data_IF_158968468934
#
_entry.id   IF_158968468934
#
_cell.length_a   1.000
_cell.length_b   1.000
_cell.length_c   1.000
_cell.angle_alpha   90.00
_cell.angle_beta   90.00
_cell.angle_gamma   90.00
#
_symmetry.space_group_name_H-M   'P 1'
#
loop_
_entity.id
_entity.type
_entity.pdbx_description
1 polymer ?
#
# COMPACT_ATOMS: atom_id res chain seq x y z
N UNK A 1 24.64 -21.27 -15.99
CA UNK A 1 24.39 -20.19 -15.65
C UNK A 1 22.65 -20.66 -15.25
N UNK A 2 21.79 -19.79 -14.48
CA UNK A 2 20.56 -19.67 -14.26
C UNK A 2 20.22 -18.24 -14.62
N UNK A 3 18.65 -18.23 -15.33
CA UNK A 3 17.68 -17.12 -15.57
C UNK A 3 16.34 -17.27 -14.73
N UNK A 4 16.49 -16.03 -13.84
CA UNK A 4 15.71 -15.45 -12.79
C UNK A 4 14.72 -14.35 -12.74
N UNK A 5 13.97 -14.04 -12.46
CA UNK A 5 13.15 -12.38 -12.15
C UNK A 5 14.55 -11.58 -11.12
N UNK A 6 14.39 -10.72 -11.97
CA UNK A 6 15.61 -9.75 -10.77
C UNK A 6 14.71 -9.27 -9.96
N UNK A 7 15.34 -9.29 -8.93
CA UNK A 7 14.83 -8.52 -7.63
C UNK A 7 14.56 -6.71 -8.32
N UNK A 8 13.56 -6.52 -7.40
CA UNK A 8 12.72 -5.33 -7.72
C UNK A 8 11.30 -5.62 -7.36
N UNK A 9 10.40 -4.06 -8.26
CA UNK A 9 8.72 -4.42 -8.08
C UNK A 9 8.34 -4.60 -9.59
N UNK A 10 7.26 -5.44 -9.52
CA UNK A 10 6.39 -5.64 -10.71
C UNK A 10 5.14 -5.44 -10.61
N UNK A 11 4.54 -5.29 -11.74
CA UNK A 11 2.86 -4.95 -11.83
C UNK A 11 2.26 -5.80 -12.75
N UNK A 12 1.42 -6.71 -12.21
CA UNK A 12 0.66 -7.85 -13.50
C UNK A 12 -1.01 -7.89 -13.21
N UNK A 13 -1.55 -7.96 -14.24
CA UNK A 13 -2.98 -8.48 -14.03
C UNK A 13 -2.93 -9.62 -14.83
N UNK A 14 -3.99 -10.46 -14.21
CA UNK A 14 -4.49 -12.04 -14.35
C UNK A 14 -5.28 -12.24 -16.26
N UNK A 15 -5.23 -11.20 -16.81
CA UNK A 15 -5.17 -10.77 -18.14
C UNK A 15 -6.95 -11.52 -17.92
N UNK A 16 -7.75 -11.04 -17.29
CA UNK A 16 -9.05 -11.67 -16.95
C UNK A 16 -9.30 -13.16 -16.93
N UNK A 17 -8.33 -13.79 -16.61
CA UNK A 17 -8.68 -15.27 -16.94
C UNK A 17 -8.66 -15.87 -15.52
N UNK A 18 -8.60 -15.46 -14.00
CA UNK A 18 -8.76 -15.97 -12.47
C UNK A 18 -10.56 -15.74 -12.80
N UNK A 19 -11.15 -14.69 -12.85
CA UNK A 19 -12.93 -14.34 -12.40
C UNK A 19 -13.25 -14.64 -13.70
N UNK A 20 -14.15 -15.58 -13.38
CA UNK A 20 -15.63 -15.91 -14.72
C UNK A 20 -16.53 -14.54 -15.01
N UNK A 21 -16.28 -13.23 -14.76
CA UNK A 21 -16.82 -12.17 -15.18
C UNK A 21 -16.01 -11.40 -16.10
N UNK A 22 -14.70 -12.09 -16.52
CA UNK A 22 -13.47 -11.41 -17.16
C UNK A 22 -12.95 -10.03 -16.54
N UNK A 23 -13.00 -9.75 -15.34
CA UNK A 23 -12.74 -8.78 -14.55
C UNK A 23 -10.95 -8.66 -14.31
N UNK A 24 -10.20 -7.85 -14.44
CA UNK A 24 -9.20 -7.67 -14.48
C UNK A 24 -8.37 -7.79 -13.25
N UNK A 25 -8.11 -8.42 -12.42
CA UNK A 25 -7.56 -8.55 -11.28
C UNK A 25 -5.52 -8.04 -11.10
N UNK A 26 -5.23 -7.19 -10.85
CA UNK A 26 -4.43 -6.57 -10.62
C UNK A 26 -3.48 -6.60 -9.49
N UNK A 27 -1.97 -6.86 -9.37
CA UNK A 27 -1.43 -6.94 -8.20
C UNK A 27 0.01 -6.53 -8.53
N UNK A 28 0.73 -6.74 -7.39
CA UNK A 28 2.00 -5.94 -7.48
C UNK A 28 2.49 -7.33 -6.39
N UNK A 29 4.48 -7.68 -6.91
CA UNK A 29 5.07 -8.11 -6.22
C UNK A 29 5.98 -7.52 -5.89
N UNK A 30 7.29 -7.10 -4.70
CA UNK A 30 8.38 -7.06 -4.34
C UNK A 30 8.97 -7.98 -4.06
N UNK A 31 9.80 -8.20 -4.85
CA UNK A 31 10.56 -9.52 -4.73
C UNK A 31 12.28 -9.33 -4.13
N UNK A 32 12.84 -9.23 -3.62
CA UNK A 32 13.90 -9.05 -2.74
C UNK A 32 15.17 -9.59 -3.32
N UNK A 33 16.66 -9.86 -3.56
CA UNK A 33 17.70 -10.31 -3.59
C UNK A 33 17.30 -11.39 -2.81
N UNK A 34 17.55 -10.92 -1.35
CA UNK A 34 17.23 -11.82 -0.21
C UNK A 34 16.21 -11.35 0.87
N UNK A 35 15.35 -12.11 1.28
CA UNK A 35 14.78 -11.84 2.14
C UNK A 35 12.82 -12.26 2.07
N UNK A 36 12.05 -12.04 2.42
CA UNK A 36 10.85 -12.49 2.31
C UNK A 36 9.86 -11.29 1.04
N UNK A 37 9.20 -12.08 0.60
CA UNK A 37 8.15 -11.47 -0.29
C UNK A 37 7.10 -11.00 -0.32
N UNK A 38 6.55 -9.51 -0.34
CA UNK A 38 5.80 -8.76 -0.23
C UNK A 38 5.15 -8.80 -1.30
N UNK A 39 3.33 -9.41 -1.45
CA UNK A 39 2.69 -9.40 -2.60
C UNK A 39 1.61 -8.38 -2.20
N UNK A 40 0.87 -7.75 -3.43
CA UNK A 40 -0.24 -7.06 -3.34
C UNK A 40 -1.27 -7.17 -4.15
N UNK A 41 -2.42 -7.74 -4.02
CA UNK A 41 -3.29 -7.89 -5.20
C UNK A 41 -4.94 -7.77 -4.82
N UNK A 42 -5.33 -7.01 -5.58
CA UNK A 42 -6.89 -6.74 -5.82
C UNK A 42 -7.69 -8.22 -6.00
N UNK A 43 -9.12 -8.41 -5.47
CA UNK A 43 -9.65 -9.42 -5.37
C UNK A 43 -10.85 -8.80 -6.10
N UNK A 44 -11.73 -10.01 -6.50
CA UNK A 44 -13.07 -9.15 -7.31
C UNK A 44 -13.71 -8.22 -6.71
N UNK A 45 -13.75 -8.33 -5.87
CA UNK A 45 -14.99 -6.95 -4.84
C UNK A 45 -14.15 -5.95 -4.59
N UNK A 46 -12.92 -5.69 -5.66
CA UNK A 46 -12.12 -4.43 -5.21
C UNK A 46 -11.30 -4.00 -4.22
N UNK A 47 -11.41 -5.07 -3.58
CA UNK A 47 -10.22 -5.37 -1.72
C UNK A 47 -9.04 -5.46 -2.15
N UNK A 48 -8.75 -4.38 -1.85
CA UNK A 48 -6.82 -4.71 -1.61
C UNK A 48 -6.11 -5.41 -1.13
N UNK A 49 -5.72 -6.48 -0.78
CA UNK A 49 -4.88 -7.34 0.44
C UNK A 49 -3.56 -7.66 -0.09
N UNK A 50 -2.34 -7.88 1.07
CA UNK A 50 -1.28 -7.95 0.81
C UNK A 50 -1.17 -9.27 1.30
N UNK A 51 0.26 -10.09 1.28
CA UNK A 51 0.70 -11.17 1.64
C UNK A 51 2.12 -11.44 1.60
N UNK A 52 2.49 -11.86 2.78
CA UNK A 52 3.83 -12.07 2.93
C UNK A 52 4.90 -13.55 2.65
N UNK A 53 5.44 -14.38 1.67
CA UNK A 53 5.79 -14.99 1.88
C UNK A 53 4.52 -16.22 1.26
N UNK A 54 3.81 -15.74 0.55
CA UNK A 54 2.63 -16.40 0.11
C UNK A 54 1.81 -17.20 1.16
N UNK A 55 1.85 -16.35 2.07
CA UNK A 55 0.70 -16.92 3.47
C UNK A 55 -0.61 -16.18 3.51
N UNK A 56 -1.36 -16.38 4.12
CA UNK A 56 -2.81 -16.09 4.01
C UNK A 56 -3.14 -14.76 3.46
N UNK A 57 -3.98 -14.15 3.11
CA UNK A 57 -3.96 -12.41 2.77
C UNK A 57 -4.86 -12.05 4.05
N UNK A 58 -4.11 -10.44 4.25
CA UNK A 58 -4.77 -9.15 5.24
C UNK A 58 -4.90 -8.40 4.33
N UNK A 59 -5.87 -7.73 4.60
CA UNK A 59 -6.15 -5.87 4.22
C UNK A 59 -5.74 -5.47 3.83
N UNK A 60 -4.64 -4.68 3.18
CA UNK A 60 -3.90 -3.30 2.58
C UNK A 60 -3.19 -2.76 3.84
N UNK A 61 -4.62 -2.20 4.09
CA UNK A 61 -4.68 -1.18 5.07
C UNK A 61 -3.95 -1.83 6.72
N UNK A 62 -4.08 -2.63 7.01
CA UNK A 62 -3.64 -3.25 8.27
C UNK A 62 -1.72 -2.98 8.07
N UNK A 63 -1.33 -3.39 6.62
CA UNK A 63 0.21 -2.94 6.60
C UNK A 63 0.07 -1.51 6.38
N UNK A 64 -0.52 -0.67 6.02
CA UNK A 64 -0.61 0.98 6.34
C UNK A 64 -0.24 1.30 7.14
N UNK A 65 -1.18 0.68 8.79
CA UNK A 65 -1.39 0.95 9.45
C UNK A 65 0.17 0.40 10.65
N UNK A 66 0.15 -0.81 9.98
CA UNK A 66 2.06 -1.30 10.96
C UNK A 66 2.87 -0.23 10.65
N UNK A 67 2.76 0.95 9.10
CA UNK A 67 3.93 1.45 8.86
C UNK A 67 3.88 2.62 9.72
N UNK A 68 2.71 3.11 10.38
CA UNK A 68 2.48 4.29 11.38
C UNK A 68 1.69 5.35 10.70
N UNK A 69 0.49 4.84 9.67
CA UNK A 69 -0.65 5.81 9.02
C UNK A 69 -1.56 5.23 10.06
N UNK A 70 -2.15 6.68 9.97
CA UNK A 70 -4.16 6.15 11.05
C UNK A 70 -4.90 6.70 9.60
N UNK A 71 -6.08 5.90 9.98
CA UNK A 71 -7.14 5.99 9.28
C UNK A 71 -7.52 7.16 8.02
N UNK A 72 -6.76 8.53 8.86
CA UNK A 72 -7.16 10.26 8.44
C UNK A 72 -5.76 10.47 7.20
N UNK A 73 -4.41 9.73 7.68
CA UNK A 73 -3.57 9.73 6.63
C UNK A 73 -3.70 8.97 5.59
N UNK A 74 -4.39 7.65 6.15
CA UNK A 74 -4.30 6.81 4.83
C UNK A 74 -5.47 7.35 3.87
N UNK A 75 -6.42 7.91 4.07
CA UNK A 75 -7.45 8.36 3.16
C UNK A 75 -6.96 9.71 2.13
N UNK A 76 -6.26 10.83 3.50
CA UNK A 76 -5.47 11.43 2.96
C UNK A 76 -4.28 11.45 1.33
N UNK A 77 -3.81 10.43 1.48
CA UNK A 77 -2.64 9.68 0.94
C UNK A 77 -3.32 9.19 -0.70
N UNK A 78 -4.17 8.40 -0.73
CA UNK A 78 -4.81 8.08 -1.85
C UNK A 78 -6.49 8.70 -1.98
N UNK A 79 -7.08 9.43 -1.85
CA UNK A 79 -8.04 10.50 -2.16
C UNK A 79 -7.88 12.08 -2.39
N UNK A 80 -8.56 12.80 -2.90
CA UNK A 80 -8.62 14.03 -2.89
C UNK A 80 -9.67 14.33 -2.17
N UNK A 81 -10.47 15.61 -1.85
CA UNK A 81 -11.37 15.35 -0.82
C UNK A 81 -12.23 16.67 -1.76
N UNK A 82 -14.08 16.54 -1.72
CA UNK A 82 -14.51 17.30 -1.88
C UNK A 82 -15.14 17.83 -0.58
N UNK A 83 -14.74 19.05 -0.27
CA UNK A 83 -14.97 20.23 0.46
C UNK A 83 -17.33 20.65 0.66
N UNK A 84 -17.26 20.49 1.66
CA UNK A 84 -19.17 20.98 1.68
C UNK A 84 -19.27 21.85 3.07
N UNK A 85 -19.84 22.54 2.67
CA UNK A 85 -20.64 23.67 3.85
C UNK A 85 -21.92 23.24 4.12
N UNK A 86 -22.01 22.53 5.56
CA UNK A 86 -23.41 22.44 6.00
C UNK A 86 -24.21 23.49 5.87
N UNK A 87 -25.24 23.44 5.45
CA UNK A 87 -26.39 24.24 5.31
C UNK A 87 -27.83 23.98 6.48
N UNK A 88 -28.92 24.54 6.93
CA UNK A 88 -29.97 24.06 7.58
C UNK A 88 -30.73 22.86 7.23
N UNK A 89 -30.42 22.81 5.75
CA UNK A 89 -30.67 21.56 4.64
C UNK A 89 -29.94 21.66 3.58
N UNK A 90 -29.75 20.76 3.09
CA UNK A 90 -28.45 20.54 2.19
C UNK A 90 -26.96 20.87 2.42
N UNK A 91 -26.49 20.95 1.56
CA UNK A 91 -24.80 21.84 1.35
C UNK A 91 -24.83 22.98 0.58
N UNK A 92 -23.44 23.61 0.62
CA UNK A 92 -22.40 24.14 -0.61
C UNK A 92 -21.29 23.15 -0.37
N UNK A 93 -21.05 22.57 -2.21
CA UNK A 93 -20.20 22.04 -2.52
C UNK A 93 -19.43 22.74 -3.17
N UNK A 94 -18.22 22.83 -2.95
CA UNK A 94 -17.24 23.44 -3.37
C UNK A 94 -17.00 23.12 -4.98
N UNK A 95 -17.08 24.39 -5.62
CA UNK A 95 -16.98 23.36 -7.72
C UNK A 95 -15.82 23.79 -8.12
N UNK A 96 -15.76 22.43 -8.39
CA UNK A 96 -14.59 21.93 -9.17
C UNK A 96 -14.97 21.22 -10.72
N UNK A 97 -14.28 22.16 -11.34
CA UNK A 97 -15.04 21.95 -13.04
C UNK A 97 -14.72 20.42 -13.79
N UNK A 98 -13.58 19.96 -13.36
CA UNK A 98 -12.73 18.31 -13.91
C UNK A 98 -13.77 17.26 -13.54
N UNK A 99 -14.40 17.68 -12.13
CA UNK A 99 -15.03 16.80 -11.99
C UNK A 99 -16.20 16.60 -12.05
N UNK A 100 -17.09 17.55 -12.30
CA UNK A 100 -18.74 17.64 -12.99
C UNK A 100 -18.32 17.40 -14.38
N UNK A 101 -17.43 17.78 -15.33
CA UNK A 101 -17.48 17.30 -16.91
C UNK A 101 -17.99 15.83 -17.43
N UNK A 102 -18.59 16.12 -17.88
CA UNK A 102 -19.23 14.77 -18.33
C UNK A 102 -20.42 13.71 -17.92
N UNK A 103 -20.75 14.30 -16.23
CA UNK A 103 -21.25 13.52 -15.38
C UNK A 103 -23.02 14.44 -16.04
N UNK A 104 -24.14 13.24 -15.53
CA UNK A 104 -25.43 13.87 -15.32
C UNK A 104 -25.95 14.06 -14.02
N UNK A 105 -26.32 15.64 -13.91
CA UNK A 105 -26.63 16.51 -12.80
C UNK A 105 -28.12 16.14 -12.25
N UNK A 106 -27.62 15.58 -11.17
CA UNK A 106 -28.74 15.07 -10.26
C UNK A 106 -29.98 16.03 -9.58
N UNK A 107 -29.20 17.23 -9.86
CA UNK A 107 -30.00 18.08 -9.28
C UNK A 107 -30.57 19.29 -10.01
N UNK A 108 -31.02 20.23 -10.19
CA UNK A 108 -30.14 21.77 -11.16
C UNK A 108 -29.06 22.33 -10.58
N UNK A 109 -28.18 22.60 -11.24
CA UNK A 109 -26.88 23.04 -10.97
C UNK A 109 -26.95 24.58 -10.97
N UNK A 110 -26.80 25.56 -10.64
CA UNK A 110 -27.09 26.80 -10.56
C UNK A 110 -25.64 27.67 -10.41
N UNK A 111 -25.54 28.67 -11.06
CA UNK A 111 -24.65 29.97 -10.77
C UNK A 111 -24.81 30.17 -9.52
N UNK A 112 -23.90 31.50 -9.20
CA UNK A 112 -23.89 32.63 -7.98
C UNK A 112 -25.37 32.94 -7.13
N UNK A 113 -25.88 33.79 -8.79
CA UNK A 113 -27.06 34.65 -8.92
C UNK A 113 -28.44 33.77 -8.63
N UNK A 114 -28.25 32.66 -9.04
CA UNK A 114 -29.10 31.28 -8.85
C UNK A 114 -29.76 31.00 -10.11
N UNK A 115 -29.12 30.90 -11.19
CA UNK A 115 -29.86 31.12 -12.60
C UNK A 115 -29.30 29.90 -13.02
N UNK A 116 -30.06 28.92 -13.02
CA UNK A 116 -29.94 27.18 -13.61
C UNK A 116 -29.22 27.16 -15.07
N UNK A 117 -28.17 26.74 -14.78
CA UNK A 117 -26.60 26.60 -15.63
C UNK A 117 -26.98 25.19 -16.28
N UNK A 118 -27.43 24.18 -15.76
CA UNK A 118 -27.88 22.64 -15.68
C UNK A 118 -28.69 22.44 -15.03
N UNK A 119 -29.99 21.80 -15.50
CA UNK A 119 -31.12 20.95 -15.35
C UNK A 119 -31.00 20.01 -14.95
N UNK A 120 -31.58 19.24 -13.90
CA UNK A 120 -31.64 17.93 -13.53
C UNK A 120 -31.92 17.05 -14.74
N UNK A 121 -31.12 16.12 -14.85
CA UNK A 121 -31.19 14.87 -15.50
C UNK A 121 -30.19 15.12 -17.14
N UNK A 122 -30.12 16.41 -16.92
CA UNK A 122 -29.17 16.65 -18.03
C UNK A 122 -27.42 16.24 -18.03
N UNK A 123 -26.73 16.38 -18.89
CA UNK A 123 -25.52 16.17 -19.22
C UNK A 123 -24.78 17.15 -18.89
N UNK A 124 -23.92 17.47 -18.03
CA UNK A 124 -22.94 18.42 -17.83
C UNK A 124 -21.79 18.81 -18.97
N UNK A 125 -21.65 19.78 -19.75
CA UNK A 125 -21.00 19.79 -21.02
C UNK A 125 -19.95 20.97 -20.58
N UNK A 126 -18.67 20.74 -21.27
CA UNK A 126 -17.19 22.06 -21.43
C UNK A 126 -18.23 23.37 -21.69
N UNK A 127 -19.31 23.66 -22.27
CA UNK A 127 -19.88 24.54 -22.31
C UNK A 127 -20.45 25.28 -21.04
N UNK A 128 -21.10 24.55 -20.06
CA UNK A 128 -21.81 24.52 -18.96
C UNK A 128 -20.64 24.78 -17.59
N UNK A 129 -19.74 24.31 -17.48
CA UNK A 129 -18.35 24.16 -16.88
C UNK A 129 -17.60 25.95 -16.83
N UNK A 130 -17.88 25.92 -17.84
CA UNK A 130 -17.06 27.50 -18.34
C UNK A 130 -17.89 28.35 -18.10
N UNK A 131 -19.30 28.35 -18.03
CA UNK A 131 -20.48 29.56 -17.66
C UNK A 131 -20.32 29.42 -16.17
N UNK A 132 -20.47 28.30 -15.63
CA UNK A 132 -19.78 28.43 -13.89
C UNK A 132 -18.58 29.34 -13.93
N UNK A 133 -17.42 28.87 -14.64
CA UNK A 133 -16.62 29.65 -14.12
C UNK A 133 -16.00 31.06 -14.52
N UNK A 134 -17.18 31.61 -15.36
CA UNK A 134 -17.40 33.07 -15.83
C UNK A 134 -18.29 33.58 -15.03
N UNK A 135 -19.01 33.13 -14.39
CA UNK A 135 -20.05 34.10 -13.56
C UNK A 135 -19.18 33.86 -12.16
N UNK A 136 -17.90 33.25 -11.99
CA UNK A 136 -16.94 33.69 -10.51
C UNK A 136 -17.52 32.52 -9.70
N UNK A 137 -18.92 31.59 -9.65
CA UNK A 137 -19.21 30.58 -9.20
C UNK A 137 -18.11 29.48 -8.18
N UNK A 138 -18.10 29.65 -7.32
CA UNK A 138 -17.39 28.63 -6.35
C UNK A 138 -17.57 28.00 -5.67
N UNK A 139 -18.89 27.65 -5.47
CA UNK A 139 -19.78 26.87 -4.79
C UNK A 139 -20.94 26.44 -5.51
N UNK A 140 -21.67 25.40 -4.76
CA UNK A 140 -22.51 24.41 -5.89
C UNK A 140 -24.07 24.23 -4.35
N UNK A 141 -25.13 25.04 -4.65
CA UNK A 141 -25.70 24.25 -3.73
C UNK A 141 -26.38 22.54 -4.03
N UNK A 142 -26.48 21.92 -3.05
CA UNK A 142 -26.65 20.47 -2.75
C UNK A 142 -27.70 19.85 -2.24
N UNK A 143 -28.69 18.92 -2.77
CA UNK A 143 -30.01 18.90 -1.65
C UNK A 143 -29.32 17.78 -0.88
N UNK A 144 -29.82 17.40 0.51
CA UNK A 144 -29.42 16.41 1.80
C UNK A 144 -29.20 15.25 0.83
N UNK A 145 -29.76 14.88 0.20
CA UNK A 145 -30.32 13.56 -0.62
C UNK A 145 -28.60 12.74 -1.41
N UNK A 146 -28.40 14.01 -1.98
CA UNK A 146 -26.65 13.84 -2.45
C UNK A 146 -25.66 14.07 -1.51
N UNK A 147 -25.63 14.28 -0.40
CA UNK A 147 -24.58 14.06 0.79
C UNK A 147 -24.77 12.62 1.00
N UNK A 148 -25.93 12.20 1.42
CA UNK A 148 -26.08 10.47 1.72
C UNK A 148 -25.14 9.65 1.14
N UNK A 149 -24.44 8.80 1.81
CA UNK A 149 -23.42 7.73 1.32
C UNK A 149 -22.18 8.33 0.76
N UNK A 150 -21.65 9.48 0.63
CA UNK A 150 -20.44 10.00 1.21
C UNK A 150 -19.84 9.86 1.62
N UNK A 151 -18.63 9.78 2.02
CA UNK A 151 -17.63 8.62 3.08
C UNK A 151 -16.96 9.83 3.68
N UNK A 152 -16.74 10.27 4.83
CA UNK A 152 -16.05 11.54 5.53
C UNK A 152 -14.24 10.80 5.84
N UNK A 153 -14.07 12.24 5.20
CA UNK A 153 -11.97 12.28 5.21
C UNK A 153 -11.50 12.21 6.39
N UNK A 154 -12.02 13.01 7.49
CA UNK A 154 -11.23 13.11 8.59
C UNK A 154 -12.09 13.37 9.68
N UNK A 155 -11.90 13.01 11.10
CA UNK A 155 -12.66 12.77 12.33
C UNK A 155 -13.15 13.84 12.53
N UNK A 156 -14.43 14.36 12.86
CA UNK A 156 -15.15 15.42 13.28
C UNK A 156 -14.84 15.82 14.25
N UNK A 157 -14.60 16.52 15.32
CA UNK A 157 -14.52 16.51 16.88
C UNK A 157 -15.19 17.82 17.42
N UNK A 158 -16.27 17.68 18.26
CA UNK A 158 -16.79 18.65 18.97
C UNK A 158 -15.95 19.36 19.63
N UNK A 159 -15.82 20.89 19.13
CA UNK A 159 -15.13 21.83 19.65
C UNK A 159 -15.23 22.03 21.08
N UNK A 160 -16.14 22.06 21.56
CA UNK A 160 -16.79 22.34 23.18
C UNK A 160 -16.57 21.17 24.24
N UNK A 161 -17.20 19.56 23.50
CA UNK A 161 -16.60 18.74 24.49
C UNK A 161 -15.67 18.20 24.07
N UNK A 162 -14.71 17.88 23.03
CA UNK A 162 -14.05 17.04 22.52
C UNK A 162 -14.20 15.61 21.72
N UNK A 163 -15.61 15.73 22.16
CA UNK A 163 -15.92 14.06 21.49
C UNK A 163 -15.89 13.71 19.98
N UNK A 164 -15.84 12.80 19.69
CA UNK A 164 -15.31 12.49 18.46
C UNK A 164 -17.17 11.92 17.38
N UNK A 165 -17.76 13.10 16.98
CA UNK A 165 -18.80 13.20 16.58
C UNK A 165 -19.25 12.23 15.32
N UNK A 166 -18.09 12.02 14.44
CA UNK A 166 -17.78 11.39 13.07
C UNK A 166 -16.29 10.79 13.42
N UNK A 167 -15.80 9.64 12.90
CA UNK A 167 -14.56 8.96 12.30
C UNK A 167 -14.62 9.21 10.90
N UNK A 168 -13.21 9.08 10.42
CA UNK A 168 -12.54 9.28 9.23
C UNK A 168 -13.14 7.63 8.54
N UNK A 169 -13.67 7.76 7.74
CA UNK A 169 -13.83 6.59 6.71
C UNK A 169 -15.75 6.09 7.05
N UNK A 170 -15.99 6.79 7.69
CA UNK A 170 -17.90 6.76 8.40
C UNK A 170 -18.52 7.64 7.11
N UNK A 171 -19.24 6.63 6.53
CA UNK A 171 -20.83 7.09 5.77
C UNK A 171 -21.38 8.34 6.36
N UNK A 172 -21.78 9.29 5.44
CA UNK A 172 -22.97 10.55 5.87
C UNK A 172 -24.28 9.38 5.42
N UNK A 173 -24.77 9.46 6.92
CA UNK A 173 -26.11 8.81 7.17
C UNK A 173 -27.52 9.91 7.71
N UNK A 174 -28.40 10.24 6.92
CA UNK A 174 -29.33 10.83 7.68
C UNK A 174 -28.80 11.63 8.95
N UNK A 175 -28.59 10.06 10.17
CA UNK A 175 -28.43 10.43 11.49
C UNK A 175 -27.47 11.22 12.23
N UNK A 176 -26.47 10.95 10.78
CA UNK A 176 -25.27 11.55 11.07
C UNK A 176 -25.25 12.57 10.57
N UNK A 177 -26.08 13.08 9.96
CA UNK A 177 -25.58 14.76 8.97
C UNK A 177 -26.95 15.04 10.31
N UNK A 178 -27.56 15.23 10.81
CA UNK A 178 -28.40 15.60 11.72
C UNK A 178 -27.94 16.11 12.59
N UNK A 179 -26.75 14.60 13.55
CA UNK A 179 -26.24 14.68 14.52
C UNK A 179 -25.03 16.06 14.48
N UNK A 180 -24.08 15.94 13.44
CA UNK A 180 -23.57 17.13 12.68
C UNK A 180 -24.26 18.49 13.14
N UNK A 181 -25.43 18.74 12.23
CA UNK A 181 -25.61 19.76 12.79
C UNK A 181 -26.29 20.40 13.83
N UNK A 182 -26.58 18.98 14.64
CA UNK A 182 -26.97 19.82 16.03
C UNK A 182 -25.78 20.41 16.72
N UNK A 183 -24.68 19.66 16.41
CA UNK A 183 -23.68 19.87 16.71
C UNK A 183 -22.88 21.20 16.32
N UNK A 184 -23.39 21.86 15.65
CA UNK A 184 -23.08 23.08 15.13
C UNK A 184 -22.22 23.00 14.04
N UNK A 185 -21.37 21.93 13.24
CA UNK A 185 -20.56 21.64 12.35
C UNK A 185 -20.88 22.39 10.99
N UNK A 186 -20.32 23.24 10.49
CA UNK A 186 -20.76 23.96 9.26
C UNK A 186 -19.69 23.16 7.86
N UNK A 187 -18.24 22.88 8.43
CA UNK A 187 -17.80 22.14 7.45
C UNK A 187 -17.30 20.85 7.00
N UNK A 188 -17.33 20.29 6.24
CA UNK A 188 -17.34 19.08 6.45
C UNK A 188 -16.07 18.65 4.90
N UNK A 189 -14.81 17.75 5.31
CA UNK A 189 -14.46 16.79 3.93
C UNK A 189 -14.96 15.36 3.84
N UNK A 190 -15.24 15.00 3.15
CA UNK A 190 -15.69 14.02 2.63
C UNK A 190 -14.50 13.35 0.97
N UNK A 191 -14.62 11.94 1.34
CA UNK A 191 -13.18 11.37 -0.13
C UNK A 191 -13.84 11.58 -1.43
N UNK A 192 -13.45 11.72 -1.82
CA UNK A 192 -13.59 12.21 -3.49
C UNK A 192 -13.86 10.94 -4.23
N UNK A 193 -14.75 10.25 -4.84
CA UNK A 193 -14.53 8.82 -5.45
C UNK A 193 -15.65 8.85 -6.96
N UNK A 194 -15.12 7.95 -7.93
CA UNK A 194 -16.47 7.92 -8.63
C UNK A 194 -16.04 6.89 -9.16
N UNK A 195 -17.10 5.99 -10.68
CA UNK A 195 -17.16 4.96 -10.94
C UNK A 195 -15.94 4.57 -12.18
N UNK A 196 -15.32 5.75 -12.57
CA UNK A 196 -14.33 6.16 -13.61
C UNK A 196 -12.54 5.38 -13.43
N UNK A 197 -12.24 6.65 -12.76
CA UNK A 197 -11.09 6.83 -12.10
C UNK A 197 -10.41 7.17 -10.60
N UNK A 198 -11.93 7.21 -10.42
CA UNK A 198 -11.40 7.38 -8.32
C UNK A 198 -12.07 6.53 -7.77
N UNK A 199 -11.69 5.37 -7.77
CA UNK A 199 -12.28 4.37 -6.71
C UNK A 199 -12.28 3.91 -5.84
N UNK A 200 -13.40 3.23 -4.79
CA UNK A 200 -13.28 3.62 -3.55
C UNK A 200 -12.30 2.57 -2.48
N UNK A 201 -11.17 1.92 -3.00
CA UNK A 201 -10.88 0.70 -3.00
C UNK A 201 -10.39 0.43 -1.83
N UNK A 202 -9.64 1.57 -0.94
CA UNK A 202 -8.99 2.20 0.35
C UNK A 202 -10.09 2.20 1.44
N UNK A 203 -10.95 3.09 0.65
CA UNK A 203 -11.94 3.06 1.71
C UNK A 203 -12.30 1.76 2.00
N UNK A 204 -13.04 1.22 1.17
CA UNK A 204 -14.00 -0.50 1.54
C UNK A 204 -12.83 -0.87 2.10
N UNK A 205 -11.99 -0.87 1.89
CA UNK A 205 -10.51 -2.03 2.58
C UNK A 205 -10.36 -1.46 4.02
N UNK A 206 -10.52 -0.54 4.23
CA UNK A 206 -10.34 -0.19 5.29
C UNK A 206 -11.64 -0.22 6.45
N UNK A 207 -12.73 -0.71 5.84
CA UNK A 207 -14.08 -1.00 6.32
C UNK A 207 -13.68 -2.47 7.05
N UNK A 208 -13.05 -3.18 6.03
CA UNK A 208 -13.03 -4.49 6.97
C UNK A 208 -11.85 -5.35 7.62
N UNK A 209 -11.06 -3.91 7.82
CA UNK A 209 -10.29 -3.91 8.92
C UNK A 209 -10.32 -3.48 9.95
N UNK A 210 -9.96 -4.56 11.11
CA UNK A 210 -10.66 -4.82 12.33
C UNK A 210 -9.77 -4.07 13.41
N UNK A 211 -8.16 -3.99 13.09
CA UNK A 211 -7.07 -3.53 13.57
C UNK A 211 -7.59 -2.22 13.63
N UNK A 212 -7.35 -1.19 15.04
CA UNK A 212 -7.49 0.26 15.62
C UNK A 212 -6.48 0.96 15.00
N UNK A 213 -5.46 0.51 15.74
CA UNK A 213 -3.54 0.84 15.40
C UNK A 213 -2.85 0.26 14.81
N UNK A 214 -1.47 1.10 15.23
CA UNK A 214 -0.12 0.46 14.35
C UNK A 214 0.14 -0.73 15.10
N UNK A 215 0.34 -0.72 16.59
CA UNK A 215 0.20 -1.86 17.44
C UNK A 215 -0.58 -3.54 17.32
N UNK A 216 -2.05 -2.87 17.15
CA UNK A 216 -2.51 -3.68 16.36
C UNK A 216 -2.57 -4.22 15.32
N UNK A 217 -2.09 -3.68 14.37
CA UNK A 217 -1.89 -4.06 13.15
C UNK A 217 -0.36 -5.06 13.25
N UNK A 218 0.42 -4.83 13.48
CA UNK A 218 1.81 -5.06 13.72
C UNK A 218 1.29 -6.64 14.73
N UNK A 219 0.45 -7.14 15.06
CA UNK A 219 0.15 -8.22 16.02
C UNK A 219 -0.31 -8.90 15.27
N UNK A 220 -1.23 -8.52 14.39
CA UNK A 220 -1.92 -9.10 13.03
C UNK A 220 -1.07 -9.47 12.12
N UNK A 221 0.12 -9.23 12.07
CA UNK A 221 1.25 -9.10 10.90
C UNK A 221 1.87 -10.52 11.82
N UNK A 222 1.81 -10.62 13.20
CA UNK A 222 2.69 -11.07 13.81
C UNK A 222 2.06 -12.53 13.81
N UNK A 223 0.99 -12.75 14.19
CA UNK A 223 0.12 -13.94 14.38
C UNK A 223 -0.20 -14.60 13.00
N UNK A 224 0.17 -13.72 11.72
CA UNK A 224 0.03 -14.45 10.53
C UNK A 224 1.53 -15.12 10.02
N UNK A 225 2.65 -14.63 10.67
CA UNK A 225 4.01 -15.03 10.28
C UNK A 225 4.22 -16.06 11.22
N UNK A 226 3.77 -16.05 12.56
CA UNK A 226 3.84 -16.95 13.77
C UNK A 226 2.59 -17.13 14.52
N UNK A 227 1.58 -18.53 14.25
CA UNK A 227 0.47 -18.53 14.71
C UNK A 227 0.86 -19.62 15.23
N UNK A 228 0.00 -19.41 16.59
CA UNK A 228 0.35 -20.13 17.74
C UNK A 228 1.25 -19.26 18.92
N UNK A 229 2.02 -18.58 18.55
CA UNK A 229 2.92 -17.59 19.27
C UNK A 229 2.81 -16.82 20.27
N UNK A 230 2.71 -15.84 21.59
CA UNK A 230 2.04 -15.13 21.98
C UNK A 230 2.70 -14.07 21.76
N UNK A 231 2.20 -12.81 21.28
CA UNK A 231 2.63 -11.66 20.79
C UNK A 231 2.79 -10.69 22.06
N UNK A 232 4.60 -10.98 21.96
CA UNK A 232 4.68 -9.88 22.81
C UNK A 232 5.21 -8.36 22.05
N UNK A 233 5.70 -7.21 22.68
CA UNK A 233 5.68 -6.07 21.85
C UNK A 233 7.10 -6.28 21.16
N UNK A 234 8.07 -6.64 22.07
CA UNK A 234 9.15 -7.04 21.77
C UNK A 234 9.33 -7.70 20.66
N UNK A 235 8.56 -8.92 20.52
CA UNK A 235 8.51 -10.08 19.59
C UNK A 235 8.26 -9.58 18.40
N UNK A 236 6.77 -8.62 18.39
CA UNK A 236 6.04 -8.53 17.47
C UNK A 236 7.11 -7.16 16.73
N UNK A 237 7.63 -6.10 17.58
CA UNK A 237 8.55 -5.37 16.66
C UNK A 237 9.98 -5.95 16.13
N UNK A 238 10.37 -6.30 16.74
CA UNK A 238 11.68 -7.51 16.42
C UNK A 238 11.48 -7.88 14.77
N UNK A 239 10.22 -8.67 15.57
CA UNK A 239 9.73 -8.95 13.69
C UNK A 239 9.56 -8.26 12.47
N UNK A 240 8.61 -7.61 12.97
CA UNK A 240 8.40 -6.49 11.69
C UNK A 240 9.29 -5.77 10.72
N UNK A 241 10.39 -5.51 12.35
CA UNK A 241 11.79 -5.11 11.63
C UNK A 241 12.64 -5.97 10.81
N UNK A 242 12.79 -6.98 11.10
CA UNK A 242 13.15 -8.34 10.70
C UNK A 242 12.65 -8.58 9.43
N UNK A 243 11.21 -8.41 9.18
CA UNK A 243 10.86 -8.88 7.60
C UNK A 243 10.98 -7.79 6.23
N UNK A 244 11.55 -6.37 6.78
CA UNK A 244 11.43 -5.62 5.74
C UNK A 244 12.48 -4.39 5.85
N UNK A 245 13.19 -4.42 6.93
CA UNK A 245 13.74 -3.37 7.29
C UNK A 245 15.43 -3.70 7.89
N UNK A 246 15.53 -4.74 8.62
CA UNK A 246 16.92 -5.25 8.99
C UNK A 246 17.51 -5.73 7.62
N UNK A 247 19.41 -5.32 7.50
CA UNK A 247 19.54 -5.53 6.57
C UNK A 247 20.57 -6.81 6.18
N UNK A 248 20.70 -7.50 7.66
CA UNK A 248 21.11 -8.73 8.11
C UNK A 248 19.58 -9.71 7.16
N UNK A 249 18.69 -9.69 7.13
CA UNK A 249 17.67 -10.51 7.05
C UNK A 249 17.20 -9.96 5.59
N UNK A 250 16.90 -8.43 5.42
CA UNK A 250 16.54 -8.15 3.90
C UNK A 250 17.54 -7.45 2.91
N UNK A 251 17.34 -7.55 1.78
CA UNK A 251 18.50 -7.06 0.77
C UNK A 251 17.88 -7.25 -0.69
N UNK A 252 17.81 -5.87 -1.13
CA UNK A 252 17.23 -5.50 -2.55
C UNK A 252 17.89 -5.55 -3.23
N UNK A 253 19.79 -5.56 -3.25
CA UNK A 253 20.54 -5.79 -4.25
C UNK A 253 20.69 -3.93 -5.10
N UNK A 254 21.92 -3.65 -5.36
CA UNK A 254 21.90 -2.64 -6.21
C UNK A 254 20.85 -2.70 -7.36
N UNK A 255 20.99 -3.60 -7.77
CA UNK A 255 20.12 -3.71 -9.21
C UNK A 255 18.72 -3.93 -8.56
N UNK A 256 18.37 -4.26 -7.67
CA UNK A 256 17.11 -4.45 -7.04
C UNK A 256 16.55 -2.82 -6.87
N UNK A 257 17.15 -2.37 -5.89
CA UNK A 257 16.96 -0.95 -5.52
C UNK A 257 16.70 0.18 -7.24
N UNK A 258 17.62 0.34 -7.49
CA UNK A 258 17.93 0.79 -9.30
C UNK A 258 16.32 0.39 -10.15
N UNK A 259 16.51 -0.76 -10.11
CA UNK A 259 14.69 -1.21 -10.83
C UNK A 259 13.67 -0.50 -10.12
N UNK A 260 13.30 -1.01 -8.66
CA UNK A 260 12.28 -0.39 -7.81
C UNK A 260 12.41 0.96 -7.87
N UNK A 261 13.32 1.83 -7.60
CA UNK A 261 13.13 3.44 -7.82
C UNK A 261 12.84 3.53 -9.31
N UNK A 262 12.87 2.80 -10.23
CA UNK A 262 12.84 3.49 -11.72
C UNK A 262 11.46 3.04 -11.84
N UNK A 263 10.82 2.26 -11.71
CA UNK A 263 9.73 1.69 -11.40
C UNK A 263 8.38 2.52 -10.43
N UNK A 264 8.60 3.10 -9.53
CA UNK A 264 8.12 3.85 -8.38
C UNK A 264 7.75 5.60 -8.94
N UNK A 265 8.86 5.76 -10.21
CA UNK A 265 8.97 7.09 -10.74
C UNK A 265 10.32 8.28 -10.03
N UNK A 266 11.23 7.20 -9.27
CA UNK A 266 11.92 8.43 -8.64
C UNK A 266 13.72 8.19 -9.70
N UNK A 267 13.82 9.51 -9.67
CA UNK A 267 14.83 9.94 -10.49
C UNK A 267 16.57 8.95 -9.78
N UNK A 268 16.50 8.84 -8.80
CA UNK A 268 17.86 8.44 -7.89
C UNK A 268 17.72 6.94 -8.44
N UNK A 269 18.79 6.04 -8.83
CA UNK A 269 19.29 4.75 -9.14
C UNK A 269 19.92 3.94 -8.08
N UNK A 270 19.90 4.92 -6.78
CA UNK A 270 20.66 4.20 -5.74
C UNK A 270 19.92 4.68 -4.62
N UNK A 271 20.20 3.93 -2.81
CA UNK A 271 19.19 4.03 -2.66
C UNK A 271 19.65 3.48 -1.12
N UNK A 272 18.51 2.72 0.19
CA UNK A 272 18.75 1.65 0.82
C UNK A 272 18.46 0.11 0.38
N UNK A 273 18.84 -0.63 0.74
CA UNK A 273 18.85 -1.96 0.11
C UNK A 273 17.74 -3.24 0.88
N UNK A 274 17.53 -2.28 1.92
CA UNK A 274 16.11 -2.47 2.52
C UNK A 274 14.90 -1.55 1.79
N UNK A 275 13.71 -2.16 2.26
CA UNK A 275 12.53 -1.49 2.25
C UNK A 275 12.27 -0.42 3.33
N UNK A 276 11.85 1.09 2.89
CA UNK A 276 11.27 2.20 3.39
C UNK A 276 9.62 2.16 4.12
N UNK A 277 8.51 2.99 4.49
CA UNK A 277 7.71 3.14 4.30
C UNK A 277 7.08 3.49 3.41
N UNK A 278 8.23 4.81 2.48
CA UNK A 278 7.91 5.30 1.41
C UNK A 278 7.58 4.43 0.12
N UNK A 279 8.79 3.34 0.11
CA UNK A 279 8.25 2.27 -0.98
C UNK A 279 7.13 1.53 -0.96
N UNK A 280 6.79 1.13 0.43
CA UNK A 280 5.82 0.52 0.55
C UNK A 280 4.11 1.40 0.20
N UNK A 281 3.95 2.30 0.62
CA UNK A 281 3.15 3.50 0.43
C UNK A 281 3.12 3.20 -1.34
N UNK A 282 4.58 3.93 -2.18
CA UNK A 282 4.59 3.75 -3.47
C UNK A 282 3.69 2.67 -4.30
N UNK A 283 4.32 1.51 -3.67
CA UNK A 283 3.47 0.20 -4.68
C UNK A 283 2.33 0.69 -3.90
N UNK A 284 1.40 0.60 -3.25
CA UNK A 284 0.39 0.19 -3.07
C UNK A 284 -0.21 1.72 -3.68
N UNK A 285 -0.01 2.75 -4.39
CA UNK A 285 -0.27 3.68 -4.77
C UNK A 285 0.28 3.64 -6.40
N UNK A 286 0.44 3.26 -6.86
CA UNK A 286 0.84 3.04 -8.33
C UNK A 286 0.06 1.86 -8.63
N UNK A 287 -0.25 0.62 -7.34
CA UNK A 287 -1.69 -0.35 -7.76
C UNK A 287 -2.88 0.13 -7.47
N UNK A 288 -3.08 1.15 -6.89
CA UNK A 288 -4.73 1.56 -7.04
C UNK A 288 -4.47 2.52 -7.84
N UNK A 289 -3.78 3.26 -8.69
CA UNK A 289 -3.53 3.38 -9.85
C UNK A 289 -3.81 3.05 -11.32
N UNK A 290 -3.19 1.94 -11.26
CA UNK A 290 -3.10 0.71 -12.63
C UNK A 290 -5.00 0.44 -12.35
N UNK A 291 -5.50 0.25 -11.31
CA UNK A 291 -7.11 -0.59 -11.19
C UNK A 291 -7.75 0.68 -11.44
N UNK A 292 -7.40 2.38 -10.91
CA UNK A 292 -8.43 3.36 -11.89
C UNK A 292 -7.97 3.26 -13.45
N UNK A 293 -7.21 2.78 -13.73
CA UNK A 293 -6.73 2.82 -15.34
C UNK A 293 -5.91 3.67 -15.25
N UNK A 294 -5.11 4.24 -14.87
CA UNK A 294 -4.08 4.79 -14.97
C UNK A 294 -2.57 4.41 -14.52
N UNK A 295 -1.49 4.06 -15.78
CA UNK A 295 -0.63 3.57 -16.34
C UNK A 295 -0.80 2.50 -16.70
N UNK A 296 0.66 1.46 -16.91
CA UNK A 296 0.26 0.32 -17.56
C UNK A 296 1.38 -0.76 -16.75
N UNK A 297 0.97 -1.83 -16.69
CA UNK A 297 1.59 -3.38 -15.90
C UNK A 297 2.40 -3.35 -16.95
N UNK A 298 3.43 -4.52 -16.07
CA UNK A 298 4.44 -4.95 -16.51
C UNK A 298 4.56 -5.85 -17.52
N UNK A 299 5.33 -6.44 -18.78
CA UNK A 299 5.66 -7.14 -19.61
C UNK A 299 6.87 -8.16 -18.47
N UNK A 300 6.18 -9.27 -17.50
CA UNK A 300 7.19 -10.39 -17.08
C UNK A 300 7.93 -11.25 -17.57
N UNK A 301 8.00 -11.19 -18.89
CA UNK A 301 8.54 -12.23 -19.89
C UNK A 301 9.23 -11.26 -20.37
N UNK A 302 9.45 -9.54 -20.44
CA UNK A 302 10.49 -8.81 -21.17
C UNK A 302 11.82 -9.17 -20.10
N UNK A 303 12.97 -9.35 -21.24
CA UNK A 303 14.24 -10.04 -21.14
C UNK A 303 15.20 -9.04 -20.04
N UNK A 304 14.56 -7.80 -19.96
CA UNK A 304 14.38 -6.63 -19.08
C UNK A 304 14.37 -6.95 -17.79
N UNK A 305 13.50 -7.42 -17.36
CA UNK A 305 13.26 -8.44 -16.29
C UNK A 305 13.25 -9.61 -15.86
N UNK A 306 14.25 -10.20 -16.52
CA UNK A 306 15.13 -11.27 -15.61
C UNK A 306 16.64 -11.09 -16.10
N UNK A 307 17.20 -11.86 -14.67
CA UNK A 307 18.65 -11.77 -14.96
C UNK A 307 19.31 -13.02 -14.62
N UNK A 308 20.50 -12.87 -15.59
CA UNK A 308 21.45 -14.00 -15.46
C UNK A 308 22.15 -14.37 -14.28
N UNK A 309 22.76 -15.27 -13.90
CA UNK A 309 22.69 -15.69 -12.66
C UNK A 309 24.49 -16.45 -13.04
N UNK A 310 25.66 -15.99 -12.84
CA UNK A 310 26.54 -16.96 -13.46
C UNK A 310 27.17 -17.54 -11.68
N UNK A 311 28.20 -18.46 -12.44
CA UNK A 311 28.56 -19.44 -11.11
C UNK A 311 28.68 -18.73 -10.04
N UNK A 312 30.04 -17.33 -10.39
CA UNK A 312 30.52 -16.44 -9.18
C UNK A 312 29.51 -15.93 -8.04
N UNK A 313 28.22 -15.98 -8.51
CA UNK A 313 27.48 -15.05 -7.93
C UNK A 313 26.63 -15.90 -7.14
N UNK A 314 26.06 -17.12 -8.13
CA UNK A 314 25.37 -18.61 -7.12
C UNK A 314 26.25 -19.02 -5.95
N UNK A 315 27.64 -19.26 -6.16
CA UNK A 315 28.45 -19.22 -5.25
C UNK A 315 29.27 -18.35 -4.08
N UNK A 316 28.70 -17.10 -4.67
CA UNK A 316 29.06 -15.78 -3.32
C UNK A 316 27.95 -16.19 -2.55
N UNK A 317 26.72 -16.53 -2.84
CA UNK A 317 25.66 -16.49 -1.86
C UNK A 317 26.02 -17.87 -0.92
N UNK A 318 25.98 -18.89 -1.56
CA UNK A 318 26.34 -19.87 -0.54
C UNK A 318 27.72 -19.96 0.05
N UNK A 319 28.74 -19.17 0.13
CA UNK A 319 29.66 -18.56 0.78
C UNK A 319 28.89 -18.09 1.91
N UNK A 320 27.97 -16.87 1.70
CA UNK A 320 27.78 -15.69 2.39
C UNK A 320 26.70 -16.80 3.24
N UNK A 321 26.05 -17.68 3.07
CA UNK A 321 25.28 -18.86 3.79
C UNK A 321 25.94 -19.33 5.10
N UNK A 322 27.02 -19.57 4.48
CA UNK A 322 28.04 -20.63 5.33
C UNK A 322 29.37 -19.37 6.30
N UNK A 323 29.35 -18.51 6.18
CA UNK A 323 29.90 -17.20 6.95
C UNK A 323 28.40 -17.02 8.02
N UNK A 324 27.32 -16.63 7.76
CA UNK A 324 25.90 -16.51 8.28
C UNK A 324 25.86 -17.86 9.22
N UNK A 325 26.22 -18.32 9.39
CA UNK A 325 26.67 -19.74 10.32
C UNK A 325 27.53 -19.88 11.01
N UNK A 326 28.35 -19.48 10.36
CA UNK A 326 30.15 -19.45 11.53
C UNK A 326 29.71 -18.16 12.59
N UNK A 327 29.23 -16.72 11.85
CA UNK A 327 28.95 -15.85 12.86
C UNK A 327 28.03 -15.71 13.84
N UNK A 328 26.92 -16.45 13.73
CA UNK A 328 26.09 -17.33 14.41
C UNK A 328 26.98 -17.86 15.91
N UNK A 329 28.01 -18.88 15.39
CA UNK A 329 28.42 -19.68 16.07
C UNK A 329 29.50 -19.14 17.13
N UNK A 330 30.36 -18.03 16.53
CA UNK A 330 31.12 -17.35 17.01
C UNK A 330 30.39 -16.25 17.91
N UNK A 331 29.34 -16.01 17.58
CA UNK A 331 28.57 -14.62 18.73
C UNK A 331 27.90 -15.56 19.64
N UNK A 332 27.30 -16.91 19.47
CA UNK A 332 27.43 -17.98 21.00
C UNK A 332 28.65 -18.11 21.51
N UNK A 333 29.45 -18.17 20.95
CA UNK A 333 31.51 -18.88 21.84
C UNK A 333 31.33 -17.42 22.34
N UNK A 334 31.43 -16.51 21.74
CA UNK A 334 31.80 -15.41 22.45
C UNK A 334 30.96 -14.74 23.91
N UNK A 335 29.59 -15.26 23.63
CA UNK A 335 28.68 -14.86 24.81
C UNK A 335 28.80 -15.42 25.95
N UNK A 336 29.14 -17.21 25.74
CA UNK A 336 29.74 -17.72 27.01
C UNK A 336 30.97 -17.40 27.25
N UNK A 337 31.91 -16.92 26.71
CA UNK A 337 33.41 -17.09 27.01
C UNK A 337 33.66 -15.73 28.07
N UNK A 338 33.09 -16.00 29.57
CA UNK A 338 33.89 -15.48 30.21
C UNK A 338 35.02 -15.89 31.50
N UNK A 339 36.05 -16.90 31.09
CA UNK A 339 37.35 -17.04 32.30
C UNK A 339 38.60 -17.64 31.03
N UNK A 340 38.36 -17.99 29.94
CA UNK A 340 39.63 -18.62 28.90
C UNK A 340 40.02 -17.64 27.83
N UNK A 341 41.41 -17.33 27.59
CA UNK A 341 42.05 -16.59 26.62
C UNK A 341 41.85 -16.94 25.15
N UNK A 342 40.51 -16.65 24.75
CA UNK A 342 40.20 -17.22 23.33
C UNK A 342 40.69 -17.14 22.37
N UNK A 343 41.84 -17.45 21.31
CA UNK A 343 41.82 -16.78 20.15
C UNK A 343 41.58 -16.62 19.50
N UNK A 344 41.21 -15.70 18.72
CA UNK A 344 40.64 -15.96 16.73
C UNK A 344 40.34 -17.45 16.08
N UNK A 345 41.44 -18.55 16.15
CA UNK A 345 40.97 -19.65 15.19
C UNK A 345 40.70 -20.69 16.22
N UNK A 346 40.29 -19.90 17.31
CA UNK A 346 39.58 -20.89 18.48
C UNK A 346 38.37 -20.75 17.75
N UNK A 347 37.37 -19.73 17.21
CA UNK A 347 35.96 -19.12 16.70
C UNK A 347 35.88 -19.23 15.59
N UNK A 348 36.85 -19.92 14.60
CA UNK A 348 36.44 -19.68 13.31
C UNK A 348 36.89 -21.48 12.84
N UNK A 349 35.42 -21.87 12.57
CA UNK A 349 35.35 -23.32 12.28
C UNK A 349 35.09 -23.20 10.43
N UNK A 350 35.91 -23.56 9.78
CA UNK A 350 35.63 -23.62 8.42
C UNK A 350 34.82 -24.99 7.75
N UNK A 351 34.20 -26.00 8.20
CA UNK A 351 33.27 -26.88 8.42
C UNK A 351 31.95 -26.36 7.46
N UNK A 352 31.63 -25.57 8.26
CA UNK A 352 29.98 -24.61 7.45
C UNK A 352 30.12 -24.26 6.34
N UNK A 353 31.42 -23.56 6.17
CA UNK A 353 31.41 -23.05 4.39
C UNK A 353 31.84 -23.77 3.56
N UNK A 354 32.69 -24.74 4.01
CA UNK A 354 32.98 -26.03 2.95
C UNK A 354 31.76 -26.82 2.37
N UNK A 355 30.83 -27.26 3.85
CA UNK A 355 29.95 -27.67 3.89
C UNK A 355 28.73 -27.49 2.89
N UNK A 356 28.75 -26.09 2.44
CA UNK A 356 27.86 -25.10 2.22
C UNK A 356 28.11 -25.54 0.57
N UNK A 357 29.73 -25.28 0.55
CA UNK A 357 30.46 -25.15 -1.50
C UNK A 357 30.26 -26.46 -1.95
N UNK A 358 30.50 -27.14 -0.83
CA UNK A 358 30.53 -28.78 -1.44
C UNK A 358 29.12 -29.19 -2.30
N UNK A 359 27.98 -28.99 -0.64
CA UNK A 359 26.79 -29.33 -1.62
C UNK A 359 26.40 -28.58 -2.56
N UNK A 360 26.84 -27.35 -2.54
CA UNK A 360 26.48 -26.37 -3.79
C UNK A 360 26.98 -26.78 -5.61
N UNK A 361 28.52 -27.55 -5.44
CA UNK A 361 28.99 -28.04 -6.42
C UNK A 361 28.43 -29.16 -6.38
N UNK A 362 28.53 -30.39 -5.83
CA UNK A 362 28.47 -31.27 -5.84
C UNK A 362 26.48 -32.07 -6.12
N UNK A 363 25.69 -31.32 -5.22
CA UNK A 363 24.25 -31.59 -5.19
C UNK A 363 23.57 -30.58 -6.06
N UNK A 364 23.77 -29.51 -6.53
CA UNK A 364 22.93 -28.38 -7.29
C UNK A 364 22.36 -29.07 -8.32
N UNK A 365 21.09 -28.52 -8.84
CA UNK A 365 21.00 -28.85 -10.04
C UNK A 365 21.15 -28.49 -11.08
N UNK A 366 22.17 -27.13 -10.93
CA UNK A 366 22.69 -26.30 -12.15
C UNK A 366 24.33 -27.07 -11.99
N UNK A 367 24.56 -28.24 -11.20
CA UNK A 367 26.05 -28.70 -11.36
C UNK A 367 25.47 -29.82 -12.04
N UNK A 368 25.96 -30.29 -13.40
CA UNK A 368 25.83 -31.05 -14.17
C UNK A 368 27.13 -31.71 -14.38
N UNK A 369 27.04 -32.98 -14.86
CA UNK A 369 28.30 -33.48 -15.39
C UNK A 369 28.41 -33.16 -16.92
N UNK A 370 30.10 -32.46 -17.10
CA UNK A 370 29.99 -32.17 -18.35
C UNK A 370 29.88 -33.31 -19.77
#
# INVERSE_FOLDING_TARGET
SQLHRSPGVFFEHDKGKTHSSGKLLFSARVIPYRGSWLDFEFDPKDMLYFRVDRRRKMPVTILLKAIGLNPESILANFFVNDNFRLMDSGAQMEFVSERLRGEVARFDITDKSGKVVVAKDKRVTARHTRELEQSGTTHISVPEDFLVGRVIARNIVDADSGEILAKANDELTEALLKKLRTAGVQDIQVIYTNELDQGAYISQTLRIDETVDEFAARVAIYRMMRPGEPPTEDAVQALFQRLFYNPDTYDLSRVGRMKFNAKVGRDESTGPMVLTNEDILAVVKILVDLRNGNGEVDDIDHLGNRRVRCVGELAENQYRTGLARIEKAVKERLGQAEQEPLMPHDLINSKPISAALKEFFGASQLSQFM
#
